data_IF_579056454669
#
_entry.id   IF_579056454669
#
_cell.length_a   1.000
_cell.length_b   1.000
_cell.length_c   1.000
_cell.angle_alpha   90.00
_cell.angle_beta   90.00
_cell.angle_gamma   90.00
#
_symmetry.space_group_name_H-M   'P 1'
#
loop_
_entity.id
_entity.type
_entity.pdbx_description
1 polymer ?
#
# COMPACT_ATOMS: atom_id res chain seq x y z
N UNK A 1 -16.00 -9.79 -31.99
CA UNK A 1 -15.54 -8.59 -32.78
C UNK A 1 -16.37 -8.64 -34.18
N UNK A 2 -17.05 -7.40 -34.47
CA UNK A 2 -17.80 -7.38 -35.75
C UNK A 2 -16.83 -6.03 -36.81
N UNK A 3 -17.33 -6.08 -38.15
CA UNK A 3 -16.72 -5.62 -38.88
C UNK A 3 -17.36 -4.15 -38.69
N UNK A 4 -16.82 -3.19 -39.99
CA UNK A 4 -17.57 -1.82 -39.88
C UNK A 4 -19.03 -1.60 -40.00
N UNK A 5 -19.48 -2.92 -40.69
CA UNK A 5 -20.84 -2.84 -40.67
C UNK A 5 -21.69 -3.86 -39.93
N UNK A 6 -21.37 -3.68 -38.86
CA UNK A 6 -21.47 -4.73 -37.86
C UNK A 6 -22.07 -6.07 -37.61
N UNK A 7 -21.11 -7.09 -39.08
CA UNK A 7 -21.27 -8.58 -38.67
C UNK A 7 -19.85 -8.83 -38.13
N UNK A 8 -20.56 -10.48 -37.64
CA UNK A 8 -19.34 -10.81 -37.18
C UNK A 8 -18.18 -11.15 -37.98
N UNK A 9 -16.77 -10.81 -37.74
CA UNK A 9 -15.86 -11.10 -38.64
C UNK A 9 -15.30 -12.30 -37.79
N UNK A 10 -14.54 -13.35 -39.32
CA UNK A 10 -14.38 -14.72 -39.19
C UNK A 10 -12.56 -14.60 -39.26
N UNK A 11 -12.17 -15.62 -38.15
CA UNK A 11 -10.77 -16.12 -37.74
C UNK A 11 -10.35 -15.97 -39.26
N UNK A 12 -9.37 -15.65 -39.48
CA UNK A 12 -8.44 -16.52 -40.33
C UNK A 12 -7.87 -17.60 -40.58
N UNK A 13 -8.25 -18.77 -41.25
CA UNK A 13 -7.79 -19.67 -41.24
C UNK A 13 -9.03 -20.59 -40.12
N UNK A 14 -10.18 -19.98 -39.59
CA UNK A 14 -11.42 -21.36 -39.12
C UNK A 14 -12.60 -20.16 -39.64
N UNK A 15 -13.79 -21.44 -39.70
CA UNK A 15 -15.06 -21.06 -40.10
C UNK A 15 -15.25 -20.36 -39.06
N UNK A 16 -14.85 -20.16 -37.66
CA UNK A 16 -15.79 -19.58 -37.21
C UNK A 16 -15.29 -18.19 -36.03
N UNK A 17 -16.53 -17.46 -35.93
CA UNK A 17 -16.92 -15.66 -35.73
C UNK A 17 -15.63 -15.72 -34.83
N UNK A 18 -14.94 -14.58 -34.48
CA UNK A 18 -14.45 -13.84 -33.54
C UNK A 18 -15.04 -13.39 -32.50
N UNK A 19 -15.39 -14.56 -31.86
CA UNK A 19 -16.34 -14.43 -30.61
C UNK A 19 -15.06 -15.00 -29.29
N UNK A 20 -14.81 -13.91 -28.43
CA UNK A 20 -13.84 -14.76 -27.39
C UNK A 20 -14.44 -14.61 -26.34
N UNK A 21 -14.64 -15.43 -25.11
CA UNK A 21 -15.26 -15.40 -23.83
C UNK A 21 -14.31 -15.30 -22.82
N UNK A 22 -14.54 -13.72 -22.19
CA UNK A 22 -13.98 -13.54 -21.20
C UNK A 22 -14.67 -14.22 -19.64
N UNK A 23 -12.78 -14.46 -19.01
CA UNK A 23 -13.35 -15.45 -17.52
C UNK A 23 -14.19 -14.00 -16.49
N UNK A 24 -15.34 -14.34 -15.22
CA UNK A 24 -15.20 -13.23 -14.50
C UNK A 24 -13.79 -13.00 -14.07
N UNK A 25 -14.51 -11.71 -13.78
CA UNK A 25 -12.38 -11.01 -12.89
C UNK A 25 -11.66 -10.53 -13.51
N UNK A 26 -11.65 -10.49 -15.66
CA UNK A 26 -10.75 -10.03 -15.92
C UNK A 26 -11.01 -8.70 -16.58
N UNK A 27 -10.31 -8.12 -16.66
CA UNK A 27 -9.89 -6.10 -16.85
C UNK A 27 -10.14 -5.91 -18.47
N UNK A 28 -11.04 -5.36 -19.21
CA UNK A 28 -11.03 -5.62 -20.16
C UNK A 28 -10.27 -4.16 -20.77
N UNK A 29 -9.61 -3.79 -21.45
CA UNK A 29 -8.86 -2.60 -22.27
C UNK A 29 -9.24 -1.88 -23.38
N UNK A 30 -10.44 -2.68 -23.53
CA UNK A 30 -11.12 -1.46 -25.03
C UNK A 30 -12.67 -1.54 -24.88
N UNK A 31 -12.94 -0.48 -24.95
CA UNK A 31 -14.29 0.09 -25.09
C UNK A 31 -15.16 -0.39 -26.56
N UNK A 32 -16.29 -0.33 -26.51
CA UNK A 32 -16.65 -0.41 -27.16
C UNK A 32 -17.06 0.10 -28.72
N UNK A 33 -16.81 -0.04 -29.95
CA UNK A 33 -16.43 0.45 -30.83
C UNK A 33 -14.99 0.74 -31.22
N UNK A 34 -14.15 0.63 -30.49
CA UNK A 34 -12.64 0.42 -31.07
C UNK A 34 -12.46 -0.18 -31.94
N UNK A 35 -11.59 0.34 -32.65
CA UNK A 35 -10.67 -0.98 -33.40
C UNK A 35 -9.43 -1.54 -33.42
N UNK A 36 -9.58 -2.55 -33.43
CA UNK A 36 -8.65 -3.49 -32.88
C UNK A 36 -8.16 -4.38 -33.90
N UNK A 37 -7.06 -4.37 -34.12
CA UNK A 37 -5.61 -5.08 -35.25
C UNK A 37 -5.51 -6.70 -34.38
N UNK A 38 -4.77 -7.19 -35.24
CA UNK A 38 -4.14 -8.80 -34.78
C UNK A 38 -3.22 -8.36 -34.25
N UNK A 39 -3.27 -8.74 -32.59
CA UNK A 39 -2.14 -8.52 -31.78
C UNK A 39 -2.78 -8.13 -30.68
N UNK A 40 -3.69 -7.12 -30.80
CA UNK A 40 -3.82 -6.30 -29.35
C UNK A 40 -4.36 -6.53 -28.99
N UNK A 41 -4.36 -6.18 -27.24
CA UNK A 41 -4.69 -7.16 -25.96
C UNK A 41 -6.36 -6.83 -25.18
N UNK A 42 -7.19 -7.49 -26.05
CA UNK A 42 -8.51 -7.40 -25.80
C UNK A 42 -8.95 -7.14 -24.15
N UNK A 43 -8.36 -8.02 -23.30
CA UNK A 43 -8.69 -8.31 -21.81
C UNK A 43 -7.27 -8.60 -21.69
N UNK A 44 -7.28 -8.36 -20.07
CA UNK A 44 -6.34 -9.03 -19.12
C UNK A 44 -6.88 -9.77 -18.09
N UNK A 45 -7.05 -11.68 -18.48
CA UNK A 45 -6.89 -12.42 -16.90
C UNK A 45 -5.93 -12.08 -16.02
N UNK A 46 -5.78 -11.84 -15.01
CA UNK A 46 -5.18 -11.85 -14.00
C UNK A 46 -5.15 -13.19 -13.74
N UNK A 47 -4.12 -13.72 -14.32
CA UNK A 47 -3.41 -14.75 -13.47
C UNK A 47 -3.39 -14.51 -12.20
N UNK A 48 -4.37 -15.21 -11.55
CA UNK A 48 -3.74 -15.68 -10.03
C UNK A 48 -2.64 -16.32 -10.39
N UNK A 49 -1.54 -16.12 -10.55
CA UNK A 49 -0.44 -17.12 -10.61
C UNK A 49 -0.86 -17.50 -9.10
N UNK A 50 -0.61 -18.92 -9.95
CA UNK A 50 -0.26 -19.90 -8.91
C UNK A 50 0.72 -19.64 -8.17
N UNK A 51 0.36 -18.42 -7.26
CA UNK A 51 1.82 -18.48 -6.20
C UNK A 51 1.44 -19.44 -5.71
N UNK A 52 2.56 -20.31 -5.65
CA UNK A 52 3.27 -21.03 -4.96
C UNK A 52 3.14 -20.37 -3.58
N UNK A 53 2.04 -20.71 -3.31
CA UNK A 53 1.98 -19.98 -1.76
C UNK A 53 2.87 -20.87 -1.23
N UNK A 54 3.74 -20.83 -0.89
CA UNK A 54 4.92 -21.30 -0.37
C UNK A 54 4.32 -21.78 1.22
N UNK A 55 4.23 -22.87 1.52
CA UNK A 55 4.15 -23.04 2.50
C UNK A 55 4.55 -22.33 3.66
N UNK A 56 5.57 -21.87 3.81
CA UNK A 56 6.62 -21.23 4.26
C UNK A 56 5.91 -20.02 4.65
N UNK A 57 4.74 -19.49 3.98
CA UNK A 57 3.80 -18.19 4.30
C UNK A 57 2.89 -17.93 5.62
N UNK A 58 2.50 -19.33 5.88
CA UNK A 58 1.70 -19.62 7.12
C UNK A 58 2.08 -18.55 8.80
N UNK A 59 1.94 -19.04 9.60
CA UNK A 59 1.91 -18.09 10.68
C UNK A 59 2.98 -16.82 10.74
N UNK A 60 4.28 -17.53 10.31
CA UNK A 60 5.29 -16.28 9.67
C UNK A 60 5.18 -14.90 8.77
N UNK A 61 4.23 -15.27 7.94
CA UNK A 61 3.54 -14.21 7.03
C UNK A 61 2.43 -13.03 7.75
N UNK A 62 2.01 -13.79 8.48
CA UNK A 62 1.08 -12.65 9.72
C UNK A 62 2.07 -11.99 10.65
N UNK A 63 3.11 -12.66 11.19
CA UNK A 63 4.22 -11.96 11.78
C UNK A 63 4.48 -10.63 11.00
N UNK A 64 4.93 -10.79 9.98
CA UNK A 64 5.83 -9.92 8.93
C UNK A 64 4.69 -8.61 9.14
N UNK A 65 3.22 -9.38 8.22
CA UNK A 65 2.43 -8.02 8.24
C UNK A 65 2.01 -7.45 9.14
N UNK A 66 1.90 -8.08 10.56
CA UNK A 66 1.89 -7.37 11.74
C UNK A 66 3.07 -5.97 12.11
N UNK A 67 4.07 -6.72 12.00
CA UNK A 67 4.97 -6.03 11.97
C UNK A 67 5.92 -4.91 10.64
N UNK A 68 5.04 -5.00 9.54
CA UNK A 68 5.36 -4.14 8.51
C UNK A 68 6.55 -4.33 8.28
N UNK A 69 6.90 -5.45 7.77
CA UNK A 69 7.95 -5.99 7.17
C UNK A 69 8.16 -5.54 5.70
N UNK A 70 9.57 -5.08 5.22
CA UNK A 70 9.10 -4.81 3.73
C UNK A 70 9.74 -6.82 3.05
N UNK A 71 9.20 -7.06 1.97
CA UNK A 71 9.63 -8.77 1.39
C UNK A 71 10.73 -8.42 0.63
N UNK A 72 11.42 -9.42 0.67
CA UNK A 72 12.48 -9.45 -0.02
C UNK A 72 12.39 -8.87 -1.37
N UNK A 73 11.61 -9.24 -2.15
CA UNK A 73 11.01 -8.54 -3.88
C UNK A 73 9.89 -8.19 -3.89
N UNK A 74 9.42 -6.65 -3.39
CA UNK A 74 8.41 -6.10 -3.36
C UNK A 74 7.94 -5.67 -4.71
N UNK A 75 6.54 -5.92 -4.87
CA UNK A 75 5.82 -5.18 -5.80
C UNK A 75 6.41 -3.44 -6.02
N UNK A 76 6.39 -3.17 -7.17
CA UNK A 76 6.53 -2.01 -7.87
C UNK A 76 5.42 -0.90 -8.09
N UNK A 77 5.06 -0.62 -7.19
CA UNK A 77 3.46 0.58 -7.60
C UNK A 77 3.33 1.61 -8.29
N UNK A 78 3.10 2.20 -9.18
CA UNK A 78 2.75 3.80 -9.39
C UNK A 78 2.57 4.59 -9.10
N UNK A 79 3.50 5.46 -9.11
CA UNK A 79 3.55 6.38 -8.00
C UNK A 79 2.51 7.95 -8.94
N UNK A 80 2.09 7.56 -9.89
CA UNK A 80 0.99 8.76 -10.78
C UNK A 80 0.06 8.08 -11.62
N UNK A 81 -1.27 8.09 -11.72
CA UNK A 81 -1.98 7.89 -13.09
C UNK A 81 -1.31 8.58 -14.08
N UNK A 82 -1.51 7.93 -15.45
CA UNK A 82 -1.25 8.08 -16.60
C UNK A 82 -0.95 7.15 -17.58
N UNK A 83 -0.32 7.44 -18.77
CA UNK A 83 -0.15 6.93 -20.18
C UNK A 83 1.33 6.04 -19.81
N UNK A 84 2.07 4.96 -19.87
CA UNK A 84 2.84 4.39 -19.51
C UNK A 84 3.93 4.30 -21.08
N UNK A 85 5.02 4.51 -20.85
CA UNK A 85 5.87 4.18 -21.94
C UNK A 85 7.61 4.23 -21.71
N UNK A 86 8.14 2.92 -22.43
CA UNK A 86 9.49 2.36 -21.96
C UNK A 86 10.55 3.66 -22.34
N UNK A 87 11.21 4.24 -21.74
CA UNK A 87 12.52 4.67 -22.00
C UNK A 87 13.75 3.84 -22.59
N UNK A 88 14.73 4.56 -22.56
CA UNK A 88 16.40 3.53 -23.35
C UNK A 88 16.61 3.17 -21.87
N UNK A 89 16.92 1.69 -22.47
CA UNK A 89 17.29 0.27 -21.21
C UNK A 89 19.08 1.23 -20.50
N UNK A 90 19.03 0.74 -19.72
CA UNK A 90 20.59 1.27 -18.95
C UNK A 90 20.82 0.26 -18.38
N UNK A 91 22.11 -0.12 -18.32
CA UNK A 91 23.15 -1.24 -17.89
C UNK A 91 22.36 -2.58 -16.82
N UNK A 92 20.95 -2.08 -16.00
CA UNK A 92 21.03 -3.00 -14.81
C UNK A 92 19.27 -2.80 -14.41
N UNK A 93 18.76 -1.68 -15.32
CA UNK A 93 17.22 -1.30 -14.78
C UNK A 93 16.82 -0.98 -16.19
N UNK A 94 15.63 -0.79 -16.29
CA UNK A 94 14.80 -0.63 -17.38
C UNK A 94 14.37 0.85 -17.03
N UNK A 95 14.24 1.70 -17.36
CA UNK A 95 13.36 3.19 -17.31
C UNK A 95 11.87 3.51 -18.19
N UNK A 96 10.83 3.29 -17.07
CA UNK A 96 9.61 3.30 -17.33
C UNK A 96 8.99 4.72 -17.14
N UNK A 97 8.57 5.43 -17.90
CA UNK A 97 7.89 6.61 -17.64
C UNK A 97 6.53 6.49 -18.01
N UNK A 98 5.82 7.52 -16.93
CA UNK A 98 4.56 7.71 -16.37
C UNK A 98 4.57 9.36 -17.32
N UNK A 99 3.80 9.30 -18.24
CA UNK A 99 3.00 10.73 -18.34
C UNK A 99 1.78 10.63 -18.16
N UNK A 100 1.88 12.05 -17.25
CA UNK A 100 -0.06 12.19 -16.69
C UNK A 100 -0.37 13.10 -17.80
N UNK A 101 -1.46 13.84 -17.04
CA UNK A 101 -2.69 14.22 -18.17
C UNK A 101 -2.04 16.02 -18.41
N UNK A 102 -1.80 16.04 -17.56
CA UNK A 102 -0.72 17.53 -17.52
C UNK A 102 0.49 17.28 -18.27
N UNK A 103 0.85 16.31 -18.90
CA UNK A 103 2.00 16.23 -20.02
C UNK A 103 3.35 16.05 -18.70
N UNK A 104 3.43 15.81 -17.68
CA UNK A 104 4.77 15.48 -16.91
C UNK A 104 5.00 14.32 -16.83
N UNK A 105 6.47 14.14 -16.83
CA UNK A 105 6.68 12.46 -17.14
C UNK A 105 7.56 12.26 -15.86
N UNK A 106 7.06 11.10 -15.40
CA UNK A 106 7.53 10.59 -14.13
C UNK A 106 8.39 9.81 -14.25
N UNK A 107 10.05 9.78 -14.02
CA UNK A 107 10.77 8.43 -13.88
C UNK A 107 10.58 7.05 -13.30
N UNK A 108 10.47 6.02 -13.78
CA UNK A 108 10.19 5.06 -12.45
C UNK A 108 11.47 4.01 -12.96
N UNK A 109 12.90 3.29 -12.35
CA UNK A 109 13.35 2.95 -12.32
C UNK A 109 13.39 1.23 -11.89
N UNK A 110 12.96 0.42 -13.04
CA UNK A 110 12.55 -1.22 -12.64
C UNK A 110 14.72 -2.15 -12.76
N UNK A 111 14.36 -2.89 -11.89
CA UNK A 111 15.11 -3.66 -12.28
C UNK A 111 15.74 -4.83 -12.94
N UNK A 112 16.35 -5.45 -14.06
CA UNK A 112 16.13 -6.05 -15.53
C UNK A 112 16.00 -7.70 -14.26
N UNK A 113 15.31 -8.17 -15.22
CA UNK A 113 14.65 -9.47 -14.56
C UNK A 113 13.46 -9.64 -13.60
N UNK A 114 12.86 -8.70 -13.63
CA UNK A 114 11.50 -8.78 -12.72
C UNK A 114 10.46 -8.77 -13.67
N UNK A 115 9.41 -9.63 -13.99
CA UNK A 115 8.08 -9.50 -14.42
C UNK A 115 7.78 -8.15 -14.56
N UNK A 116 7.16 -7.21 -15.56
CA UNK A 116 6.63 -6.30 -16.03
C UNK A 116 5.31 -6.50 -16.27
N UNK A 117 3.93 -5.97 -15.27
CA UNK A 117 3.02 -6.20 -15.36
C UNK A 117 1.92 -5.09 -16.65
N UNK A 118 3.01 -4.45 -16.87
CA UNK A 118 2.31 -2.62 -18.09
C UNK A 118 2.65 -2.87 -19.17
N UNK A 119 2.18 -2.52 -19.95
CA UNK A 119 2.52 -2.14 -21.70
C UNK A 119 2.73 -0.79 -21.72
N UNK A 120 3.52 -0.60 -23.24
CA UNK A 120 3.77 0.14 -23.44
C UNK A 120 2.41 0.95 -24.32
N UNK A 121 2.06 2.37 -23.83
CA UNK A 121 0.77 2.86 -23.93
C UNK A 121 -0.54 2.45 -23.27
N UNK A 122 -0.31 1.65 -22.12
CA UNK A 122 -1.36 1.73 -21.12
C UNK A 122 -1.67 2.75 -20.20
N UNK A 123 -2.59 2.93 -20.21
CA UNK A 123 -3.10 4.21 -18.82
C UNK A 123 -3.34 3.19 -17.78
N UNK A 124 -2.36 3.56 -16.52
CA UNK A 124 -2.01 2.88 -15.25
C UNK A 124 -3.04 4.29 -14.29
N UNK A 125 -3.12 3.64 -13.03
CA UNK A 125 -3.64 4.56 -11.79
C UNK A 125 -2.65 4.27 -10.89
N UNK A 126 -2.38 5.75 -10.07
CA UNK A 126 -1.83 5.29 -9.10
C UNK A 126 -1.73 4.35 -8.33
N UNK A 127 -1.24 3.47 -7.88
CA UNK A 127 -1.21 2.28 -6.43
C UNK A 127 -1.44 1.23 -7.51
N UNK A 128 -1.72 1.09 -8.50
CA UNK A 128 -1.28 -0.18 -9.52
C UNK A 128 0.01 -0.60 -9.72
N UNK A 129 0.05 -2.24 -9.63
CA UNK A 129 0.95 -2.25 -9.93
C UNK A 129 1.88 -2.62 -11.54
N UNK A 130 2.95 -2.38 -10.96
CA UNK A 130 3.82 -2.03 -12.67
C UNK A 130 4.71 -3.23 -11.80
N UNK A 131 5.10 -3.96 -10.87
CA UNK A 131 6.63 -5.10 -11.36
C UNK A 131 5.27 -5.79 -10.36
N UNK A 132 5.76 -7.31 -10.85
CA UNK A 132 4.65 -8.36 -9.68
C UNK A 132 5.85 -8.83 -8.43
N UNK A 133 4.91 -8.61 -7.45
CA UNK A 133 5.20 -9.46 -6.60
C UNK A 133 4.59 -8.98 -5.11
N UNK A 134 4.47 -9.32 -3.62
CA UNK A 134 3.49 -8.49 -2.07
C UNK A 134 3.98 -6.95 -2.30
N UNK A 135 3.33 -6.04 -2.13
CA UNK A 135 3.14 -4.82 -2.25
C UNK A 135 3.64 -4.72 -0.91
N UNK A 136 4.00 -3.20 -0.99
CA UNK A 136 4.57 -2.79 0.45
C UNK A 136 3.48 -2.48 1.21
N UNK A 137 3.13 -2.38 2.61
CA UNK A 137 2.09 -2.11 2.99
C UNK A 137 1.76 -0.41 3.08
N UNK A 138 3.04 0.13 3.74
CA UNK A 138 3.56 1.57 3.28
C UNK A 138 3.25 2.26 2.39
N UNK A 139 3.65 1.78 0.90
CA UNK A 139 3.83 2.45 -0.16
C UNK A 139 1.88 2.26 -0.77
N UNK A 140 1.19 1.33 -0.11
CA UNK A 140 0.02 0.91 -0.82
C UNK A 140 -0.93 2.37 0.51
N UNK A 141 0.01 2.21 1.76
CA UNK A 141 -0.86 3.68 2.16
C UNK A 141 -0.40 4.83 1.97
N UNK A 142 0.82 5.26 1.45
CA UNK A 142 1.05 6.85 0.52
C UNK A 142 0.13 6.93 -0.77
N UNK A 143 0.46 5.52 -1.54
CA UNK A 143 -0.48 5.44 -2.56
C UNK A 143 -2.23 5.52 -2.74
N UNK A 144 -2.69 5.25 -1.71
CA UNK A 144 -3.72 3.82 -2.31
C UNK A 144 -4.99 4.89 -0.75
N UNK A 145 -4.18 5.22 0.34
CA UNK A 145 -4.52 5.47 1.52
C UNK A 145 -5.11 4.30 2.52
N UNK A 146 -5.92 5.06 3.79
CA UNK A 146 -5.82 4.00 4.60
C UNK A 146 -6.95 2.98 4.66
N UNK A 147 -7.87 3.08 3.75
CA UNK A 147 -8.87 2.13 3.52
C UNK A 147 -8.38 0.95 2.92
N UNK A 148 -7.23 1.39 1.86
CA UNK A 148 -6.63 0.35 1.25
C UNK A 148 -5.52 -0.59 1.61
N UNK A 149 -4.92 0.21 2.41
CA UNK A 149 -4.07 -0.67 3.26
C UNK A 149 -4.85 -1.43 4.13
N UNK A 150 -5.62 -0.87 4.93
CA UNK A 150 -6.44 -1.98 6.12
C UNK A 150 -7.05 -3.32 5.60
N UNK A 151 -7.74 -2.78 4.20
CA UNK A 151 -8.27 -3.86 3.17
C UNK A 151 -7.07 -4.98 3.23
N UNK A 152 -5.89 -4.68 2.64
CA UNK A 152 -4.86 -5.37 2.34
C UNK A 152 -4.52 -6.20 3.49
N UNK A 153 -4.11 -5.70 4.15
CA UNK A 153 -3.55 -6.70 5.39
C UNK A 153 -4.91 -7.28 6.13
N UNK A 154 -6.00 -7.32 6.15
CA UNK A 154 -6.79 -8.01 6.38
C UNK A 154 -7.22 -8.92 5.80
N UNK A 155 -7.44 -9.14 4.13
CA UNK A 155 -7.33 -10.19 3.57
C UNK A 155 -6.33 -11.04 3.63
N UNK A 156 -4.69 -10.39 3.30
CA UNK A 156 -3.56 -10.94 3.92
C UNK A 156 -3.74 -12.03 4.76
N UNK A 157 -3.86 -11.51 5.63
CA UNK A 157 -4.12 -12.10 7.27
C UNK A 157 -5.34 -13.58 7.05
N UNK A 158 -6.66 -12.70 6.81
CA UNK A 158 -7.50 -13.42 6.65
C UNK A 158 -7.14 -15.38 5.79
N UNK A 159 -6.39 -14.65 4.75
CA UNK A 159 -6.43 -15.45 2.98
C UNK A 159 -5.01 -16.66 4.18
N UNK A 160 -4.29 -16.54 5.11
CA UNK A 160 -3.52 -17.60 5.89
C UNK A 160 -4.26 -18.33 6.94
N UNK A 161 -5.30 -17.67 7.31
CA UNK A 161 -6.12 -18.36 8.62
C UNK A 161 -7.42 -19.11 7.68
N UNK A 162 -7.81 -18.64 6.84
CA UNK A 162 -8.85 -19.53 6.19
C UNK A 162 -8.21 -21.13 5.55
N UNK A 163 -6.82 -20.92 5.05
CA UNK A 163 -6.47 -21.82 4.46
C UNK A 163 -6.04 -23.04 5.47
N UNK A 164 -6.02 -22.66 7.00
CA UNK A 164 -5.54 -23.50 8.00
C UNK A 164 -7.30 -23.90 8.63
N UNK A 165 -8.09 -23.36 7.98
CA UNK A 165 -9.78 -23.45 8.54
C UNK A 165 -9.84 -23.09 9.54
N UNK A 166 -9.27 -21.97 9.89
CA UNK A 166 -9.66 -21.14 11.68
C UNK A 166 -10.45 -20.18 10.44
N UNK A 167 -11.61 -20.02 11.22
CA UNK A 167 -12.74 -18.42 11.13
C UNK A 167 -12.53 -17.76 12.47
N UNK A 168 -11.39 -16.43 11.90
CA UNK A 168 -11.60 -14.94 12.44
C UNK A 168 -12.63 -13.89 12.33
N UNK A 169 -13.11 -13.29 13.33
CA UNK A 169 -13.73 -11.51 12.44
C UNK A 169 -12.88 -10.74 12.26
N UNK A 170 -13.30 -10.40 10.92
CA UNK A 170 -12.08 -8.61 10.66
C UNK A 170 -11.65 -8.26 11.59
N UNK A 171 -12.88 -7.83 12.94
CA UNK A 171 -12.39 -6.53 13.77
C UNK A 171 -11.35 -7.27 14.28
N UNK A 172 -11.34 -8.58 14.49
CA UNK A 172 -9.89 -8.61 15.71
C UNK A 172 -9.14 -7.98 14.63
N UNK A 173 -8.62 -8.03 13.38
CA UNK A 173 -7.53 -7.98 12.79
C UNK A 173 -7.03 -6.19 13.04
N UNK A 174 -8.81 -5.58 12.27
CA UNK A 174 -9.00 -4.11 12.64
C UNK A 174 -8.76 -3.62 13.53
N UNK A 175 -8.84 -4.00 14.53
CA UNK A 175 -7.94 -3.19 15.87
C UNK A 175 -7.06 -3.51 16.07
N UNK A 176 -6.00 -4.54 15.98
CA UNK A 176 -4.28 -3.97 15.82
C UNK A 176 -4.12 -3.37 14.34
N UNK A 177 -4.87 -3.07 13.19
CA UNK A 177 -4.59 -2.60 12.14
C UNK A 177 -4.50 -0.73 12.75
N UNK A 178 -5.55 -0.56 13.73
CA UNK A 178 -5.58 0.82 14.00
C UNK A 178 -4.90 1.63 15.05
N UNK A 179 -4.52 0.35 15.89
CA UNK A 179 -3.40 0.56 16.78
C UNK A 179 -2.09 0.80 16.14
N UNK A 180 -1.77 0.42 14.77
CA UNK A 180 -0.50 0.75 13.71
C UNK A 180 -0.34 1.63 13.53
N UNK A 181 -1.74 2.51 12.92
CA UNK A 181 -1.65 3.47 12.06
C UNK A 181 -2.41 4.82 13.35
N UNK A 182 -1.96 4.52 14.42
CA UNK A 182 -2.08 5.72 15.07
C UNK A 182 -1.67 6.70 15.57
N UNK A 183 -0.17 6.54 14.92
CA UNK A 183 0.38 7.90 14.93
C UNK A 183 0.61 8.67 13.17
N UNK A 184 1.30 9.86 13.14
CA UNK A 184 0.96 10.40 12.21
C UNK A 184 2.42 10.93 11.88
N UNK A 185 3.06 11.21 10.93
CA UNK A 185 4.27 12.09 10.65
C UNK A 185 4.00 13.49 10.08
N UNK A 186 4.86 14.14 10.92
CA UNK A 186 4.90 15.81 10.73
C UNK A 186 5.49 15.79 9.18
N UNK A 187 4.54 16.77 8.47
CA UNK A 187 5.48 17.13 6.70
C UNK A 187 5.47 18.59 7.04
N UNK A 188 4.76 19.54 7.45
CA UNK A 188 4.86 20.75 8.07
C UNK A 188 4.66 21.15 9.00
N UNK A 189 5.58 21.71 9.97
CA UNK A 189 5.19 22.34 10.84
C UNK A 189 3.98 23.55 11.27
N UNK A 190 3.87 24.43 10.48
CA UNK A 190 3.18 25.55 10.63
C UNK A 190 3.87 26.02 11.75
N UNK A 191 2.51 26.94 12.40
CA UNK A 191 2.95 27.41 13.36
C UNK A 191 2.98 26.74 14.88
N UNK A 192 3.05 25.20 14.98
CA UNK A 192 2.47 24.11 15.80
C UNK A 192 4.09 24.02 16.63
N UNK A 193 4.40 23.72 18.07
CA UNK A 193 5.69 23.31 18.53
C UNK A 193 6.24 22.00 17.53
N UNK A 194 5.79 21.05 16.54
CA UNK A 194 6.62 19.94 15.99
C UNK A 194 7.34 20.27 15.43
N UNK A 195 8.60 19.40 15.13
CA UNK A 195 9.44 19.54 14.22
C UNK A 195 9.00 18.19 12.97
N UNK A 196 9.57 19.00 12.14
CA UNK A 196 9.59 18.16 10.38
C UNK A 196 9.77 16.65 10.96
N UNK A 197 9.11 15.49 10.47
CA UNK A 197 9.55 14.20 10.53
C UNK A 197 9.21 13.89 11.68
N UNK A 198 8.62 14.73 12.85
CA UNK A 198 7.92 14.25 14.46
C UNK A 198 7.12 12.97 13.91
N UNK A 199 7.11 11.83 14.99
CA UNK A 199 5.53 11.03 14.85
C UNK A 199 4.95 11.18 16.39
N UNK A 200 3.67 11.84 15.76
CA UNK A 200 2.98 12.34 16.76
C UNK A 200 1.47 11.46 16.72
N UNK A 201 0.79 11.26 17.96
CA UNK A 201 -0.81 11.30 17.33
C UNK A 201 -1.69 11.57 17.41
N UNK A 202 -2.15 11.07 16.34
CA UNK A 202 -2.94 11.67 15.39
C UNK A 202 -4.37 12.63 16.03
N UNK A 203 -4.82 12.38 17.21
CA UNK A 203 -6.07 12.49 18.19
C UNK A 203 -5.08 13.89 18.96
N UNK A 204 -4.32 13.81 18.89
CA UNK A 204 -3.52 15.35 19.86
C UNK A 204 -2.74 15.80 18.86
N UNK A 205 -2.77 15.57 17.41
CA UNK A 205 -2.18 16.44 16.80
C UNK A 205 -3.18 17.39 16.17
N UNK A 206 -4.47 16.45 15.97
CA UNK A 206 -5.74 17.31 15.53
C UNK A 206 -6.59 18.03 16.67
N UNK A 207 -6.64 17.67 17.87
CA UNK A 207 -6.99 18.84 18.77
C UNK A 207 -6.03 20.23 18.48
N UNK A 208 -4.97 20.06 19.08
CA UNK A 208 -4.04 21.14 18.69
C UNK A 208 -4.20 21.79 17.20
N UNK A 209 -4.39 20.78 16.46
CA UNK A 209 -4.92 21.85 14.58
C UNK A 209 -5.71 22.56 14.43
N UNK A 210 -6.95 21.93 15.59
CA UNK A 210 -8.08 22.84 15.82
C UNK A 210 -7.92 23.98 16.73
N UNK A 211 -7.48 23.81 17.45
CA UNK A 211 -6.60 24.93 18.61
C UNK A 211 -5.82 26.52 18.00
N UNK A 212 -5.22 26.08 16.56
CA UNK A 212 -4.28 26.59 16.33
C UNK A 212 -5.04 27.63 15.26
N UNK A 213 -5.87 26.74 14.39
CA UNK A 213 -6.63 27.36 13.75
C UNK A 213 -8.22 28.41 13.78
N UNK A 214 -8.31 28.10 15.56
CA UNK A 214 -9.01 28.97 16.64
C UNK A 214 -8.46 30.25 16.81
N UNK A 215 -6.94 30.28 16.85
CA UNK A 215 -6.53 31.09 16.82
C UNK A 215 -5.88 32.19 15.76
N UNK A 216 -6.31 31.49 14.98
CA UNK A 216 -5.85 32.06 13.47
C UNK A 216 -4.34 31.91 12.75
N UNK A 217 -3.42 30.61 13.40
CA UNK A 217 -2.51 30.26 13.18
C UNK A 217 -2.32 28.95 11.74
N UNK A 218 -1.25 28.67 11.58
CA UNK A 218 -1.13 28.22 10.56
C UNK A 218 -1.06 26.68 11.14
N UNK A 219 -1.82 25.34 10.43
CA UNK A 219 -2.21 24.31 11.20
C UNK A 219 -0.61 23.58 10.52
N UNK A 220 -0.32 22.17 11.32
CA UNK A 220 0.39 21.28 10.62
C UNK A 220 -0.06 20.48 10.10
N UNK A 221 0.77 20.22 8.89
CA UNK A 221 0.73 19.06 7.86
C UNK A 221 0.88 17.85 8.18
N UNK A 222 0.46 16.59 7.78
CA UNK A 222 0.76 15.63 8.48
C UNK A 222 -0.21 14.86 7.50
N UNK A 223 1.03 13.15 7.44
CA UNK A 223 0.86 12.04 6.66
C UNK A 223 0.55 10.97 7.39
N UNK A 224 -0.55 10.02 7.35
CA UNK A 224 -0.61 8.62 7.90
C UNK A 224 0.86 7.85 8.33
N UNK A 225 1.49 7.25 9.01
CA UNK A 225 2.04 6.36 8.96
C UNK A 225 1.81 4.66 9.50
N UNK A 226 2.18 3.76 9.13
CA UNK A 226 1.83 2.70 9.48
C UNK A 226 3.21 1.74 10.33
N UNK A 227 2.98 1.24 11.84
CA UNK A 227 4.18 0.94 12.46
C UNK A 227 3.73 -0.27 13.00
N UNK A 228 4.82 -1.17 12.59
CA UNK A 228 4.97 -2.05 13.31
C UNK A 228 4.12 -2.89 14.41
N UNK A 229 3.69 -3.80 15.02
CA UNK A 229 3.18 -3.51 16.37
C UNK A 229 4.15 -3.76 17.53
N UNK A 230 5.61 -4.03 17.28
CA UNK A 230 6.59 -3.45 18.06
C UNK A 230 6.87 -2.27 18.40
N UNK A 231 6.87 -1.54 16.97
CA UNK A 231 7.36 -0.18 17.12
C UNK A 231 6.43 0.42 17.80
N UNK A 232 4.72 0.44 17.84
CA UNK A 232 3.57 0.87 18.01
C UNK A 232 3.60 0.98 19.35
N UNK A 233 4.07 -0.24 19.91
CA UNK A 233 3.72 -0.12 21.45
C UNK A 233 4.97 0.27 21.88
N UNK A 234 5.92 0.19 21.49
CA UNK A 234 7.19 1.01 22.53
C UNK A 234 6.94 2.59 22.11
N UNK A 235 6.22 2.91 21.16
CA UNK A 235 5.88 4.39 20.84
C UNK A 235 5.01 4.96 21.56
N UNK A 236 4.36 4.67 22.41
CA UNK A 236 2.94 4.79 23.71
C UNK A 236 3.55 6.32 24.52
N UNK A 237 2.58 6.91 24.70
CA UNK A 237 3.03 8.10 25.98
C UNK A 237 3.24 7.39 27.17
N UNK A 238 3.13 6.51 27.62
CA UNK A 238 3.28 5.92 28.91
C UNK A 238 4.76 5.24 28.42
N UNK A 239 6.02 5.54 29.19
CA UNK A 239 6.98 4.79 29.11
C UNK A 239 7.31 3.98 30.23
N UNK A 240 6.52 3.62 31.00
CA UNK A 240 6.18 2.37 32.17
C UNK A 240 5.47 1.07 31.21
N UNK A 241 4.37 1.71 30.36
CA UNK A 241 4.01 0.52 29.37
C UNK A 241 5.40 0.54 28.84
N UNK A 242 5.69 0.95 28.15
CA UNK A 242 6.57 0.36 27.08
C UNK A 242 7.81 0.05 27.58
N UNK A 243 8.25 0.28 28.55
CA UNK A 243 9.49 -0.63 29.36
C UNK A 243 8.77 -1.66 29.76
N UNK A 244 8.04 -1.92 30.05
CA UNK A 244 7.57 -3.25 30.54
C UNK A 244 7.21 -4.53 29.36
N UNK A 245 7.56 -3.82 28.17
CA UNK A 245 7.13 -4.80 27.15
C UNK A 245 8.72 -5.43 26.53
N UNK A 246 9.02 -4.50 26.23
CA UNK A 246 10.66 -4.60 25.37
C UNK A 246 11.32 -3.14 25.58
N UNK A 247 12.85 -3.92 25.53
CA UNK A 247 14.23 -2.71 25.47
C UNK A 247 14.13 -1.54 27.41
N UNK A 248 13.78 -2.60 27.94
CA UNK A 248 13.52 -1.92 29.15
C UNK A 248 14.70 -0.35 29.37
N UNK A 249 15.93 -1.41 29.61
CA UNK A 249 16.85 -0.15 29.29
C UNK A 249 17.19 1.09 28.60
N UNK A 250 16.35 0.80 27.06
CA UNK A 250 16.45 2.07 26.14
C UNK A 250 15.56 3.13 26.62
N UNK A 251 14.64 2.91 26.94
CA UNK A 251 13.17 3.27 27.10
C UNK A 251 13.37 3.66 28.02
N UNK A 252 13.60 3.79 29.42
CA UNK A 252 13.96 4.10 30.38
C UNK A 252 14.95 5.11 30.47
N UNK A 253 15.96 4.92 30.19
CA UNK A 253 17.09 5.99 29.46
C UNK A 253 16.47 7.13 28.30
N UNK A 254 15.88 7.02 27.62
CA UNK A 254 15.25 8.13 26.80
C UNK A 254 14.15 8.59 27.44
N UNK A 255 13.31 8.24 28.80
CA UNK A 255 12.29 8.63 29.12
C UNK A 255 12.77 9.86 30.12
N UNK A 256 14.29 9.53 30.80
CA UNK A 256 14.91 10.21 31.61
C UNK A 256 15.62 11.10 31.08
N UNK A 257 16.47 11.26 29.94
CA UNK A 257 17.12 12.30 29.01
C UNK A 257 16.31 13.25 29.06
N UNK A 258 14.56 12.57 28.49
CA UNK A 258 13.36 14.07 28.11
C UNK A 258 12.63 14.61 29.52
N UNK A 259 13.18 13.72 30.31
CA UNK A 259 12.02 14.48 31.50
C UNK A 259 11.05 14.21 31.12
N UNK A 260 10.13 12.84 30.71
CA UNK A 260 9.12 12.84 30.91
C UNK A 260 7.88 12.22 32.06
N UNK A 261 7.18 12.90 32.01
CA UNK A 261 6.13 12.87 32.88
C UNK A 261 4.82 11.85 32.64
N UNK A 262 5.13 10.68 33.38
CA UNK A 262 3.75 9.66 33.28
C UNK A 262 2.56 10.08 33.88
N UNK A 263 1.54 10.17 33.43
CA UNK A 263 0.42 10.16 34.46
C UNK A 263 -0.41 8.87 33.92
N UNK A 264 -0.19 7.79 34.33
CA UNK A 264 -0.65 6.44 34.73
C UNK A 264 -2.25 6.64 34.35
N UNK A 265 -2.32 6.79 33.21
CA UNK A 265 -3.68 6.69 32.43
C UNK A 265 -4.31 5.68 32.19
N UNK A 266 -3.40 4.51 31.73
CA UNK A 266 -3.65 3.20 31.37
C UNK A 266 -3.47 2.20 32.46
N UNK A 267 -4.24 1.35 32.03
CA UNK A 267 -4.21 0.09 32.88
C UNK A 267 -2.96 -0.85 32.75
N UNK A 268 -1.68 -0.60 32.58
CA UNK A 268 -0.58 -1.75 32.75
C UNK A 268 -0.48 -0.87 33.17
N UNK A 269 0.50 0.75 32.94
CA UNK A 269 1.21 1.10 34.05
C UNK A 269 0.48 1.50 35.42
N UNK A 270 -0.78 1.36 35.62
CA UNK A 270 -0.98 1.40 36.66
C UNK A 270 -1.18 0.08 37.52
N UNK A 271 -0.62 -0.94 36.69
CA UNK A 271 -0.20 -2.76 37.54
C UNK A 271 0.77 -3.14 37.67
N UNK A 272 1.84 -2.06 36.76
CA UNK A 272 3.25 -2.27 36.84
C UNK A 272 3.40 -1.77 38.55
#
# INVERSE_FOLDING_TARGET
LVDGRGKPKIIPGSEKEASYQILPGASITIENGDKVEAGDVLARIPQEGSKTRDITGGLPRVAELFEARKPKEPAILATHSGVVSFGKEVKTKIRLVITTEDNEEHEMQIPKGRPITVFGGEHIERGDEVVEGPPIAADILALRGVKEVTAYIVNEVQDVYRLQGVKINDKHIEVIIRQMLRKVRIVKSGDTQYLLNDQVERATLLGENEQSVADGKEPAVFEPVLLGITKASLSTESFISAASFQETTRVLTEASMQGKVDHLRGLKENVI
#
